data_IF_179213335518
#
_entry.id   IF_179213335518
#
_cell.length_a   1.000
_cell.length_b   1.000
_cell.length_c   1.000
_cell.angle_alpha   90.00
_cell.angle_beta   90.00
_cell.angle_gamma   90.00
#
_symmetry.space_group_name_H-M   'P 1'
#
loop_
_entity.id
_entity.type
_entity.pdbx_description
1 polymer ?
#
# COMPACT_ATOMS: atom_id res chain seq x y z
N UNK A 1 -13.12 14.95 -14.58
CA UNK A 1 -12.24 15.53 -13.73
C UNK A 1 -12.36 15.51 -12.05
N UNK A 2 -14.32 15.84 -12.09
CA UNK A 2 -15.00 15.72 -10.91
C UNK A 2 -14.52 14.03 -9.52
N UNK A 3 -14.51 13.33 -10.26
CA UNK A 3 -14.68 11.99 -10.04
C UNK A 3 -13.40 11.34 -9.83
N UNK A 4 -12.15 11.85 -10.06
CA UNK A 4 -10.94 11.35 -9.91
C UNK A 4 -10.69 12.28 -8.42
N UNK A 5 -11.25 13.44 -8.15
CA UNK A 5 -11.23 14.46 -7.15
C UNK A 5 -11.43 13.66 -6.20
N UNK A 6 -12.87 13.74 -6.03
CA UNK A 6 -13.41 12.28 -5.06
C UNK A 6 -13.48 11.33 -4.67
N UNK A 7 -12.62 10.53 -5.90
CA UNK A 7 -11.96 9.58 -4.93
C UNK A 7 -10.58 9.28 -4.12
N UNK A 8 -9.62 10.49 -4.90
CA UNK A 8 -8.44 10.99 -4.11
C UNK A 8 -8.90 11.81 -3.21
N UNK A 9 -9.80 12.44 -2.88
CA UNK A 9 -10.33 12.98 -1.94
C UNK A 9 -11.13 12.10 -0.27
N UNK A 10 -11.93 10.80 -0.92
CA UNK A 10 -11.71 9.93 -0.24
C UNK A 10 -10.79 8.80 0.58
N UNK A 11 -9.94 8.55 -0.29
CA UNK A 11 -8.68 8.16 -0.26
C UNK A 11 -7.76 8.93 1.10
N UNK A 12 -8.08 9.94 0.47
CA UNK A 12 -7.40 10.90 1.57
C UNK A 12 -8.34 11.03 2.55
N UNK A 13 -9.55 10.75 2.43
CA UNK A 13 -9.83 11.42 3.67
C UNK A 13 -9.78 9.77 4.84
N UNK A 14 -9.88 8.96 3.96
CA UNK A 14 -9.93 7.68 4.81
C UNK A 14 -8.31 7.25 4.99
N UNK A 15 -7.37 7.75 4.56
CA UNK A 15 -5.93 7.91 5.18
C UNK A 15 -6.13 8.68 6.48
N UNK A 16 -6.47 9.80 6.82
CA UNK A 16 -6.25 11.07 7.10
C UNK A 16 -7.17 10.56 8.43
N UNK A 17 -8.51 9.45 8.14
CA UNK A 17 -9.29 9.32 8.93
C UNK A 17 -8.14 8.32 9.81
N UNK A 18 -7.34 7.22 9.39
CA UNK A 18 -6.58 6.18 9.60
C UNK A 18 -5.75 6.29 11.05
N UNK A 19 -5.19 8.03 10.37
CA UNK A 19 -4.35 8.57 11.31
C UNK A 19 -4.79 9.64 12.70
N UNK A 20 -5.96 9.89 12.70
CA UNK A 20 -6.95 10.77 13.42
C UNK A 20 -7.23 10.05 14.29
N UNK A 21 -7.95 8.30 13.65
CA UNK A 21 -8.15 7.64 15.07
C UNK A 21 -7.47 6.61 15.85
N UNK A 22 -7.34 6.59 17.21
CA UNK A 22 -6.37 5.49 17.89
C UNK A 22 -6.89 4.22 17.55
N UNK A 23 -6.52 3.99 15.77
CA UNK A 23 -6.56 2.40 15.45
C UNK A 23 -5.36 1.89 16.48
N UNK A 24 -4.43 1.79 16.66
CA UNK A 24 -3.19 1.51 17.50
C UNK A 24 -4.16 1.04 19.11
N UNK A 25 -4.85 2.00 19.80
CA UNK A 25 -5.86 1.41 21.00
C UNK A 25 -7.00 0.30 20.53
N UNK A 26 -7.78 0.53 19.49
CA UNK A 26 -8.56 -0.53 18.87
C UNK A 26 -7.89 -1.69 18.51
N UNK A 27 -6.68 -1.33 17.85
CA UNK A 27 -6.12 -3.14 17.76
C UNK A 27 -5.47 -3.68 18.86
N UNK A 28 -5.12 -2.99 19.84
CA UNK A 28 -4.46 -3.14 21.39
C UNK A 28 -5.88 -4.29 21.78
N UNK A 29 -6.78 -3.33 22.12
CA UNK A 29 -8.21 -4.25 22.88
C UNK A 29 -8.32 -5.53 21.51
N UNK A 30 -8.03 -5.42 20.35
CA UNK A 30 -8.60 -6.42 19.00
C UNK A 30 -7.52 -7.61 19.90
N UNK A 31 -6.09 -7.08 19.51
CA UNK A 31 -5.04 -8.63 20.42
C UNK A 31 -5.46 -9.24 21.67
N UNK A 32 -5.59 -8.18 22.24
CA UNK A 32 -6.46 -8.87 23.72
C UNK A 32 -7.17 -9.55 23.50
N UNK A 33 -8.48 -9.32 23.05
CA UNK A 33 -9.66 -9.87 22.91
C UNK A 33 -9.28 -10.98 22.19
N UNK A 34 -8.93 -11.72 21.25
CA UNK A 34 -8.45 -12.42 20.25
C UNK A 34 -7.75 -13.59 21.62
N UNK A 35 -6.59 -12.78 21.97
CA UNK A 35 -6.02 -13.94 23.06
C UNK A 35 -7.26 -14.64 24.06
N UNK A 36 -7.97 -13.42 24.22
CA UNK A 36 -8.61 -14.75 25.21
C UNK A 36 -10.09 -15.36 24.82
N UNK A 37 -10.08 -15.26 23.14
CA UNK A 37 -11.42 -16.14 22.34
C UNK A 37 -10.97 -17.06 21.70
N UNK A 38 -9.92 -17.41 22.00
CA UNK A 38 -9.20 -18.81 21.24
C UNK A 38 -9.56 -19.19 19.57
N UNK A 39 -10.00 -20.10 19.07
CA UNK A 39 -10.52 -19.97 18.00
C UNK A 39 -11.80 -19.07 16.74
N UNK A 40 -12.55 -18.65 17.79
CA UNK A 40 -13.47 -16.95 17.09
C UNK A 40 -12.08 -15.78 17.15
N UNK A 41 -11.54 -15.58 18.03
CA UNK A 41 -10.63 -14.59 17.58
C UNK A 41 -9.73 -14.88 16.03
N UNK A 42 -9.13 -16.03 15.91
CA UNK A 42 -8.78 -16.71 14.48
C UNK A 42 -9.54 -15.61 13.17
N UNK A 43 -11.06 -16.08 13.01
CA UNK A 43 -12.02 -15.87 12.17
C UNK A 43 -12.17 -14.33 12.52
N UNK A 44 -12.57 -13.74 13.71
CA UNK A 44 -12.34 -12.25 13.63
C UNK A 44 -11.11 -11.52 12.98
N UNK A 45 -10.23 -11.66 13.63
CA UNK A 45 -9.04 -11.27 13.26
C UNK A 45 -8.47 -11.15 11.66
N UNK A 46 -9.20 -12.25 11.64
CA UNK A 46 -8.63 -12.40 9.60
C UNK A 46 -9.70 -11.49 8.86
N UNK A 47 -10.96 -11.47 9.57
CA UNK A 47 -11.94 -10.49 8.64
C UNK A 47 -11.33 -8.93 8.54
N UNK A 48 -11.21 -8.66 10.08
CA UNK A 48 -10.34 -7.80 10.47
C UNK A 48 -9.21 -6.90 9.82
N UNK A 49 -8.57 -8.18 9.41
CA UNK A 49 -6.99 -8.15 8.34
C UNK A 49 -7.52 -7.29 6.96
N UNK A 50 -8.31 -8.32 6.42
CA UNK A 50 -8.59 -8.21 5.01
C UNK A 50 -9.55 -6.70 5.02
N UNK A 51 -10.45 -6.05 5.82
CA UNK A 51 -10.70 -4.86 5.54
C UNK A 51 -9.68 -3.47 6.28
N UNK A 52 -8.65 -3.90 7.48
CA UNK A 52 -7.54 -3.30 7.26
C UNK A 52 -6.97 -3.33 6.12
N UNK A 53 -6.65 -3.99 5.11
CA UNK A 53 -5.77 -4.10 4.06
C UNK A 53 -6.94 -3.00 2.80
N UNK A 54 -7.88 -3.42 3.12
CA UNK A 54 -8.91 -2.34 2.02
C UNK A 54 -9.18 -0.84 2.17
N UNK A 55 -9.10 -0.81 3.35
CA UNK A 55 -9.34 0.65 3.89
C UNK A 55 -7.60 1.21 3.95
N UNK A 56 -6.63 0.67 3.54
CA UNK A 56 -5.48 1.73 3.17
C UNK A 56 -4.55 1.67 4.83
N UNK A 57 -5.25 0.64 5.78
CA UNK A 57 -4.81 0.63 7.12
C UNK A 57 -3.22 -0.37 6.96
N UNK A 58 -2.21 0.00 7.89
CA UNK A 58 -1.19 -0.24 7.98
C UNK A 58 -1.16 -1.73 8.43
N UNK A 59 -0.48 -2.80 7.65
CA UNK A 59 -0.81 -4.47 8.08
C UNK A 59 0.21 -4.78 8.69
N UNK A 60 1.32 -4.18 9.07
CA UNK A 60 2.32 -4.10 10.04
C UNK A 60 2.06 -4.44 11.74
N UNK A 61 1.27 -3.74 11.71
CA UNK A 61 0.71 -4.07 13.41
C UNK A 61 -0.44 -4.96 13.68
N UNK A 62 -1.09 -5.47 12.23
CA UNK A 62 -1.69 -6.86 12.62
C UNK A 62 -0.97 -7.82 12.54
N UNK A 63 0.34 -8.11 11.62
CA UNK A 63 1.38 -8.72 11.10
C UNK A 63 2.06 -9.37 13.13
N UNK A 64 2.46 -8.03 13.32
CA UNK A 64 2.99 -8.26 14.40
C UNK A 64 2.39 -8.57 15.90
N UNK A 65 1.36 -8.25 15.75
CA UNK A 65 -0.19 -8.53 16.96
C UNK A 65 -0.39 -9.87 16.95
N UNK A 66 -0.34 -10.59 15.34
CA UNK A 66 -0.54 -12.58 15.33
C UNK A 66 0.64 -12.99 15.65
N UNK A 67 1.92 -12.31 15.80
CA UNK A 67 3.18 -12.64 16.29
C UNK A 67 2.97 -12.73 17.91
N UNK A 68 2.42 -11.86 18.66
CA UNK A 68 2.22 -11.61 19.62
C UNK A 68 1.39 -12.68 20.37
N UNK A 69 0.16 -12.68 19.49
CA UNK A 69 -0.87 -13.65 20.12
C UNK A 69 -0.54 -14.98 20.29
N UNK A 70 -0.31 -15.66 18.77
CA UNK A 70 0.15 -17.28 18.00
C UNK A 70 1.35 -17.61 18.15
N UNK A 71 2.22 -16.52 18.27
CA UNK A 71 4.22 -16.98 17.98
C UNK A 71 4.36 -16.88 16.61
N UNK A 72 5.58 -16.97 16.20
CA UNK A 72 6.19 -16.46 15.02
C UNK A 72 5.29 -18.01 13.93
N UNK A 73 5.42 -18.98 14.00
CA UNK A 73 4.97 -20.07 13.38
C UNK A 73 3.30 -20.19 13.11
N UNK A 74 2.80 -19.91 14.07
CA UNK A 74 1.18 -20.09 13.97
C UNK A 74 0.48 -18.94 13.22
N UNK A 75 1.66 -17.67 13.64
CA UNK A 75 1.12 -16.44 13.16
C UNK A 75 1.27 -16.21 11.91
N UNK A 76 2.41 -16.56 11.17
CA UNK A 76 2.64 -16.82 9.73
C UNK A 76 1.70 -17.84 9.31
N UNK A 77 1.16 -18.96 9.51
CA UNK A 77 0.41 -19.81 9.03
C UNK A 77 -1.22 -19.44 8.90
N UNK A 78 -1.22 -18.55 9.89
CA UNK A 78 -3.41 -17.86 9.52
C UNK A 78 -2.97 -16.46 8.98
N UNK A 79 -1.49 -15.77 8.81
CA UNK A 79 -1.11 -14.04 8.29
C UNK A 79 -1.24 -14.66 6.92
N UNK A 80 -0.22 -15.54 6.89
CA UNK A 80 -0.01 -15.53 4.97
C UNK A 80 -0.95 -16.02 4.17
N UNK A 81 -1.83 -16.89 4.10
CA UNK A 81 -3.02 -16.52 3.36
C UNK A 81 -4.44 -15.87 3.90
N UNK A 82 -4.40 -15.04 4.69
CA UNK A 82 -5.48 -14.42 4.80
C UNK A 82 -4.65 -12.76 4.16
N UNK A 83 -3.38 -12.48 4.36
CA UNK A 83 -3.18 -11.33 4.09
C UNK A 83 -2.65 -11.30 2.46
N UNK A 84 -2.42 -12.43 1.56
CA UNK A 84 -3.11 -13.15 0.17
C UNK A 84 -4.16 -12.73 0.00
N UNK A 85 -4.92 -13.05 0.72
CA UNK A 85 -6.76 -12.59 -0.11
C UNK A 85 -6.83 -11.61 0.24
N UNK A 86 -6.20 -11.14 1.01
CA UNK A 86 -6.67 -9.04 1.37
C UNK A 86 -6.29 -8.72 0.53
N UNK A 87 -4.87 -8.90 0.18
CA UNK A 87 -4.25 -8.36 -0.98
C UNK A 87 -4.93 -8.89 -2.78
N UNK A 88 -5.75 -9.98 -2.73
CA UNK A 88 -6.40 -10.11 -4.20
C UNK A 88 -7.65 -9.25 -4.07
N UNK A 89 -8.63 -9.47 -2.78
CA UNK A 89 -9.66 -8.65 -3.15
C UNK A 89 -9.24 -6.74 -3.32
N UNK A 90 -8.22 -6.58 -2.98
CA UNK A 90 -8.02 -5.09 -3.18
C UNK A 90 -7.44 -5.09 -4.92
N UNK A 91 -6.73 -6.45 -5.38
CA UNK A 91 -6.32 -6.12 -6.86
C UNK A 91 -7.66 -6.43 -6.83
N UNK A 92 -8.20 -7.36 -6.87
CA UNK A 92 -9.93 -7.45 -7.98
C UNK A 92 -10.57 -6.12 -7.76
N UNK A 93 -10.52 -5.71 -7.02
CA UNK A 93 -11.42 -4.34 -7.42
C UNK A 93 -10.99 -3.38 -7.84
N UNK A 94 -9.45 -3.10 -7.99
CA UNK A 94 -8.83 -2.35 -8.81
C UNK A 94 -8.74 -2.82 -10.39
N UNK A 95 -8.51 -4.01 -10.27
CA UNK A 95 -8.30 -4.66 -11.97
C UNK A 95 -9.73 -4.70 -12.97
N UNK A 96 -10.75 -5.10 -11.89
CA UNK A 96 -12.37 -5.02 -12.60
C UNK A 96 -12.75 -3.59 -12.59
N UNK A 97 -12.68 -2.84 -11.51
CA UNK A 97 -13.57 -1.78 -11.74
C UNK A 97 -12.65 -0.83 -11.98
N UNK A 98 -11.54 -0.24 -11.39
CA UNK A 98 -11.08 0.84 -12.08
C UNK A 98 -10.08 0.59 -13.17
N UNK A 99 -9.37 -0.20 -13.55
CA UNK A 99 -8.82 -0.33 -14.05
C UNK A 99 -9.52 -0.38 -16.19
N UNK A 100 -10.44 -0.33 -16.67
CA UNK A 100 -10.77 -0.07 -17.57
C UNK A 100 -11.30 1.67 -17.36
N UNK A 101 -12.19 2.36 -16.77
CA UNK A 101 -11.75 3.87 -16.17
C UNK A 101 -10.42 4.17 -16.40
N UNK A 102 -9.57 3.70 -15.86
CA UNK A 102 -8.44 4.44 -15.76
C UNK A 102 -7.68 4.17 -17.36
N UNK A 103 -7.44 2.80 -18.15
CA UNK A 103 -7.60 3.14 -19.89
C UNK A 103 -7.93 3.80 -20.22
N UNK A 104 -9.58 3.89 -20.45
CA UNK A 104 -10.24 5.17 -20.97
C UNK A 104 -9.74 6.76 -20.58
N UNK A 105 -9.07 6.68 -19.01
CA UNK A 105 -8.92 8.02 -19.30
C UNK A 105 -7.15 8.38 -19.51
N UNK A 106 -6.18 7.19 -19.38
CA UNK A 106 -5.03 7.76 -19.43
C UNK A 106 -4.71 7.61 -21.21
N UNK A 107 -5.58 6.73 -21.95
CA UNK A 107 -5.61 7.06 -23.54
C UNK A 107 -4.18 6.41 -24.07
N UNK A 108 -3.49 6.50 -25.19
CA UNK A 108 -2.29 6.63 -25.62
C UNK A 108 -0.76 6.61 -24.73
N UNK A 109 -0.86 7.03 -23.71
CA UNK A 109 0.14 7.49 -23.15
C UNK A 109 1.36 6.02 -22.93
N UNK A 110 2.17 5.98 -23.96
CA UNK A 110 3.27 5.10 -24.42
C UNK A 110 3.70 4.97 -22.90
N UNK A 111 4.40 5.54 -21.51
CA UNK A 111 4.73 5.04 -20.32
C UNK A 111 3.72 4.17 -19.79
N UNK A 112 2.47 4.79 -19.79
CA UNK A 112 1.36 4.00 -19.37
C UNK A 112 1.54 2.63 -19.93
N UNK A 113 1.29 2.12 -20.92
CA UNK A 113 1.12 1.24 -21.75
C UNK A 113 2.77 0.12 -21.53
N UNK A 114 4.06 1.00 -21.15
CA UNK A 114 4.91 -0.16 -21.38
C UNK A 114 5.64 -0.50 -19.64
N UNK A 115 4.77 -0.09 -19.13
CA UNK A 115 4.83 0.12 -17.57
C UNK A 115 3.99 -1.70 -17.88
N UNK A 116 2.34 -1.51 -18.54
CA UNK A 116 1.55 -2.37 -18.38
C UNK A 116 2.12 -3.53 -19.20
N UNK A 117 2.53 -3.82 -19.79
CA UNK A 117 2.85 -4.48 -20.84
C UNK A 117 4.03 -5.54 -20.08
N UNK A 118 5.51 -4.51 -19.45
CA UNK A 118 6.32 -5.20 -18.79
C UNK A 118 5.74 -5.91 -17.59
N UNK A 119 4.81 -5.30 -16.77
CA UNK A 119 4.26 -5.97 -15.64
C UNK A 119 3.46 -7.36 -15.98
N UNK A 120 2.59 -7.07 -17.24
CA UNK A 120 1.99 -8.53 -17.71
C UNK A 120 2.86 -9.59 -18.19
N UNK A 121 3.51 -9.03 -19.23
CA UNK A 121 4.47 -9.97 -19.72
C UNK A 121 5.31 -10.79 -18.37
N UNK A 122 6.39 -10.52 -16.88
CA UNK A 122 7.03 -10.74 -16.39
C UNK A 122 6.49 -10.91 -15.19
N UNK A 123 4.97 -10.77 -15.56
CA UNK A 123 4.04 -9.98 -13.74
C UNK A 123 4.23 -11.35 -12.49
N UNK A 124 4.66 -12.62 -12.15
CA UNK A 124 5.39 -13.24 -11.34
C UNK A 124 6.64 -12.47 -10.79
N UNK A 125 7.43 -12.35 -11.69
CA UNK A 125 8.91 -11.81 -11.33
C UNK A 125 8.78 -10.52 -10.42
N UNK A 126 7.84 -9.41 -11.14
CA UNK A 126 7.59 -7.82 -10.68
C UNK A 126 7.09 -8.05 -9.40
N UNK A 127 5.73 -9.01 -9.57
CA UNK A 127 5.16 -8.93 -8.15
C UNK A 127 5.95 -9.34 -7.31
N UNK A 128 6.63 -10.59 -7.67
CA UNK A 128 7.91 -10.88 -6.33
C UNK A 128 8.78 -9.96 -5.85
N UNK A 129 9.49 -9.22 -6.91
CA UNK A 129 10.53 -8.39 -6.59
C UNK A 129 9.60 -7.54 -5.66
N UNK A 130 8.74 -6.66 -6.10
CA UNK A 130 7.74 -5.68 -5.32
C UNK A 130 7.38 -5.96 -4.03
N UNK A 131 7.18 -7.48 -3.88
CA UNK A 131 6.16 -7.38 -2.29
C UNK A 131 7.93 -7.88 -1.55
N UNK A 132 9.03 -8.58 -2.12
CA UNK A 132 10.42 -8.09 -1.39
C UNK A 132 10.82 -7.33 -0.99
N UNK A 133 10.78 -5.85 -2.16
CA UNK A 133 10.83 -4.52 -1.89
C UNK A 133 10.03 -3.64 -0.03
N UNK A 134 10.98 -2.96 0.38
CA UNK A 134 10.12 -2.00 1.39
C UNK A 134 9.43 -0.56 0.80
N UNK A 135 9.94 -0.51 -0.84
CA UNK A 135 9.13 0.69 -1.05
C UNK A 135 8.14 0.81 -1.30
N UNK A 136 6.62 0.27 -1.21
CA UNK A 136 5.78 0.60 -1.49
C UNK A 136 5.00 0.12 -0.56
N UNK A 137 3.53 1.24 0.40
CA UNK A 137 3.18 0.60 1.03
C UNK A 137 1.96 -0.47 0.58
N UNK A 138 1.89 -1.65 1.70
CA UNK A 138 1.01 -2.95 1.02
C UNK A 138 -0.28 -2.62 0.47
N UNK A 139 -1.23 -1.80 1.15
CA UNK A 139 -2.42 -1.58 0.71
C UNK A 139 -2.25 -0.67 -0.98
N UNK A 140 -1.08 0.08 -1.27
CA UNK A 140 -0.77 0.77 -2.05
C UNK A 140 -0.74 -0.06 -3.09
N UNK A 141 0.29 -0.46 -3.20
CA UNK A 141 1.05 -1.67 -4.31
C UNK A 141 0.13 -2.50 -4.59
N UNK A 142 -1.22 -2.99 -3.66
CA UNK A 142 -2.11 -4.18 -4.58
C UNK A 142 -3.35 -3.45 -5.42
N UNK A 143 -3.55 -2.49 -5.20
CA UNK A 143 -4.41 -1.40 -5.83
C UNK A 143 -3.73 -0.94 -7.26
N UNK A 144 -2.68 -0.67 -7.21
CA UNK A 144 -1.39 -0.24 -8.44
C UNK A 144 -1.25 -1.31 -8.90
N UNK A 145 -0.74 -2.67 -8.61
CA UNK A 145 -0.39 -4.02 -9.49
C UNK A 145 -1.96 -4.34 -10.18
N UNK A 146 -3.23 -3.98 -9.50
CA UNK A 146 -4.65 -4.19 -10.12
C UNK A 146 -5.17 -3.68 -10.81
N UNK A 147 -4.43 -2.03 -11.02
CA UNK A 147 -4.55 -1.59 -12.03
C UNK A 147 -3.80 -1.70 -13.14
N UNK A 148 -2.74 -2.45 -13.81
CA UNK A 148 -1.82 -3.41 -14.52
C UNK A 148 -2.74 -4.60 -14.96
N UNK A 149 -1.95 -5.01 -16.25
CA UNK A 149 -2.30 -6.33 -16.74
C UNK A 149 -1.96 -7.65 -16.27
N UNK A 150 -1.37 -7.51 -15.02
CA UNK A 150 -0.65 -8.60 -14.13
C UNK A 150 -2.11 -9.77 -14.47
N UNK A 151 -1.49 -11.05 -14.43
CA UNK A 151 -2.66 -12.34 -14.17
C UNK A 151 -3.03 -12.42 -12.50
N UNK A 152 -4.28 -12.79 -12.02
CA UNK A 152 -4.72 -13.42 -10.60
C UNK A 152 -3.70 -14.46 -10.47
N UNK A 153 -3.37 -15.12 -10.98
CA UNK A 153 -2.66 -16.31 -10.67
C UNK A 153 -1.29 -15.82 -10.28
N UNK A 154 -0.74 -15.19 -11.40
CA UNK A 154 0.68 -15.08 -10.97
C UNK A 154 0.82 -13.98 -9.69
N UNK A 155 -0.22 -13.06 -9.83
CA UNK A 155 -0.27 -11.98 -8.73
C UNK A 155 -0.09 -13.02 -6.78
N UNK A 156 -1.21 -13.70 -7.40
CA UNK A 156 -1.52 -14.51 -5.67
C UNK A 156 -0.62 -15.36 -5.26
N UNK A 157 0.31 -16.43 -6.70
CA UNK A 157 1.26 -16.87 -6.25
C UNK A 157 2.61 -16.41 -5.93
N UNK A 158 3.19 -15.39 -6.70
CA UNK A 158 4.00 -14.14 -6.07
C UNK A 158 3.62 -13.52 -4.89
N UNK A 159 2.82 -13.05 -4.57
CA UNK A 159 2.07 -12.19 -3.17
C UNK A 159 2.65 -13.29 -2.12
N UNK A 160 2.35 -14.87 -2.47
CA UNK A 160 1.99 -15.99 -1.42
C UNK A 160 3.80 -16.26 -0.88
N UNK A 161 4.71 -16.27 -2.25
CA UNK A 161 5.76 -16.42 -2.11
C UNK A 161 6.78 -15.45 -1.85
N UNK A 162 6.38 -13.74 -2.13
CA UNK A 162 7.18 -12.91 -1.96
C UNK A 162 6.88 -12.24 -0.48
N UNK A 163 5.62 -12.76 -0.02
CA UNK A 163 5.19 -11.62 1.83
C UNK A 163 5.93 -12.80 2.50
N UNK A 164 6.08 -13.77 2.48
CA UNK A 164 6.29 -15.04 3.48
C UNK A 164 7.47 -14.30 4.51
N UNK A 165 8.58 -14.38 3.87
CA UNK A 165 9.85 -13.89 4.47
C UNK A 165 9.85 -12.66 5.45
N UNK A 166 8.97 -11.41 4.83
CA UNK A 166 8.39 -10.34 5.77
C UNK A 166 7.57 -10.99 6.82
N UNK A 167 6.25 -11.94 6.27
CA UNK A 167 5.48 -11.74 7.35
C UNK A 167 6.04 -13.07 8.56
N UNK A 168 6.67 -14.17 8.41
CA UNK A 168 7.47 -14.63 9.22
C UNK A 168 8.54 -13.58 9.91
N UNK A 169 8.93 -12.71 9.54
CA UNK A 169 9.83 -11.91 10.26
C UNK A 169 9.22 -11.01 11.25
N UNK A 170 8.21 -10.78 10.68
CA UNK A 170 6.93 -9.41 11.70
C UNK A 170 6.30 -10.47 12.76
N UNK A 171 6.08 -11.93 12.24
CA UNK A 171 5.24 -12.23 13.33
C UNK A 171 6.47 -12.59 14.49
N UNK A 172 7.49 -13.27 13.98
CA UNK A 172 8.61 -13.65 14.91
C UNK A 172 8.90 -11.91 15.89
N UNK A 173 9.21 -11.40 15.42
CA UNK A 173 9.69 -9.77 16.11
C UNK A 173 8.32 -9.69 16.92
N UNK A 174 7.16 -9.92 16.25
CA UNK A 174 6.13 -10.08 17.18
C UNK A 174 5.88 -10.86 18.55
N UNK A 175 6.54 -12.04 18.47
CA UNK A 175 6.47 -12.49 19.29
C UNK A 175 7.59 -12.50 20.04
N UNK A 176 8.49 -11.89 20.29
CA UNK A 176 9.41 -11.00 21.15
C UNK A 176 9.05 -10.26 21.94
N UNK A 177 8.21 -9.27 21.30
CA UNK A 177 7.16 -8.51 21.66
C UNK A 177 6.70 -8.64 23.37
N UNK A 178 6.77 -8.30 24.17
CA UNK A 178 6.16 -9.09 25.93
C UNK A 178 5.31 -8.19 26.56
N UNK A 179 5.05 -6.82 25.80
CA UNK A 179 3.84 -5.82 26.56
C UNK A 179 3.17 -4.76 24.87
N UNK A 180 2.36 -4.90 25.17
CA UNK A 180 1.18 -4.45 24.28
C UNK A 180 1.81 -2.75 23.79
N UNK A 181 2.18 -2.05 24.95
CA UNK A 181 3.20 -0.81 24.52
C UNK A 181 4.07 -0.77 24.09
N UNK A 182 4.97 -1.96 24.01
CA UNK A 182 6.08 -2.20 22.89
C UNK A 182 5.69 -2.40 21.74
N UNK A 183 4.62 -3.41 21.30
CA UNK A 183 4.00 -3.55 20.37
C UNK A 183 3.39 -2.32 19.60
N UNK A 184 2.82 -1.19 20.27
CA UNK A 184 2.60 -0.12 19.79
C UNK A 184 4.14 0.31 19.12
N UNK A 185 4.62 0.68 20.09
CA UNK A 185 5.78 1.60 19.69
C UNK A 185 6.63 0.94 18.51
N UNK A 186 6.25 -0.35 18.76
CA UNK A 186 7.39 -1.29 17.41
C UNK A 186 6.51 -0.96 15.93
N UNK A 187 5.41 -1.09 15.87
CA UNK A 187 4.09 -0.53 14.73
C UNK A 187 4.40 0.67 14.89
N UNK A 188 4.44 1.90 15.54
CA UNK A 188 4.53 3.24 15.25
C UNK A 188 6.41 3.74 14.74
N UNK A 189 7.05 3.10 15.14
CA UNK A 189 8.52 3.10 13.94
C UNK A 189 8.50 2.67 13.00
N UNK A 190 7.54 1.96 12.77
CA UNK A 190 7.48 1.47 11.12
C UNK A 190 6.43 1.80 10.33
N UNK A 191 5.53 2.92 10.89
CA UNK A 191 4.96 3.43 10.47
C UNK A 191 5.22 5.11 10.09
N UNK A 192 6.39 5.33 11.04
CA UNK A 192 7.04 6.64 11.18
C UNK A 192 8.12 6.57 9.56
N UNK A 193 9.15 5.51 10.12
CA UNK A 193 9.69 5.32 8.63
C UNK A 193 8.74 5.20 7.50
N UNK A 194 8.07 4.47 7.10
CA UNK A 194 7.15 4.79 5.85
C UNK A 194 6.37 6.20 5.59
N UNK A 195 5.91 6.90 6.98
CA UNK A 195 5.51 8.48 6.38
C UNK A 195 7.02 9.26 6.04
N UNK A 196 8.10 9.19 6.85
CA UNK A 196 9.22 9.69 6.42
C UNK A 196 9.82 9.43 4.77
N UNK A 197 9.47 8.23 4.40
CA UNK A 197 9.88 7.60 2.68
C UNK A 197 8.76 8.39 2.40
N UNK A 198 7.91 8.44 2.26
CA UNK A 198 6.88 9.13 1.71
C UNK A 198 7.06 10.88 1.96
N UNK A 199 6.81 11.31 2.60
CA UNK A 199 7.70 12.90 3.13
C UNK A 199 8.73 13.20 1.74
N UNK A 200 9.67 12.83 1.97
CA UNK A 200 10.81 12.80 1.02
C UNK A 200 10.30 12.17 -0.14
N UNK A 201 9.93 11.74 -0.53
CA UNK A 201 9.68 11.29 -2.11
C UNK A 201 8.24 11.78 -2.39
N UNK A 202 7.44 12.41 -2.30
CA UNK A 202 6.72 13.46 -1.98
C UNK A 202 7.42 15.02 -2.18
N UNK A 203 8.51 15.23 -1.60
CA UNK A 203 8.93 16.81 -1.61
C UNK A 203 9.64 16.52 -2.88
N UNK A 204 10.41 14.92 -3.15
CA UNK A 204 11.16 15.30 -4.37
C UNK A 204 10.67 15.50 -5.47
N UNK A 205 9.26 15.09 -5.67
CA UNK A 205 7.96 14.97 -6.85
C UNK A 205 8.02 16.17 -7.05
N UNK A 206 7.30 16.86 -5.59
CA UNK A 206 6.91 18.77 -5.72
C UNK A 206 7.95 19.20 -6.08
N UNK A 207 9.36 18.99 -6.11
CA UNK A 207 10.43 20.05 -6.39
C UNK A 207 10.61 19.27 -8.01
N UNK A 208 10.38 18.98 -8.61
CA UNK A 208 10.47 18.33 -10.10
C UNK A 208 9.30 18.85 -11.10
N UNK A 209 8.35 18.72 -10.11
CA UNK A 209 6.86 19.82 -10.67
C UNK A 209 7.11 20.87 -10.90
N UNK A 210 7.59 21.69 -9.80
CA UNK A 210 7.43 23.35 -9.74
C UNK A 210 8.78 23.69 -10.54
N UNK A 211 9.74 22.46 -10.69
CA UNK A 211 10.96 23.29 -11.48
C UNK A 211 10.55 22.73 -13.10
N UNK A 212 9.44 22.04 -13.21
CA UNK A 212 9.04 21.81 -15.04
C UNK A 212 7.99 22.98 -15.33
N UNK A 213 6.65 22.91 -14.45
CA UNK A 213 6.37 23.99 -14.53
C UNK A 213 6.68 25.05 -14.63
N UNK A 214 7.97 25.75 -14.15
CA UNK A 214 8.48 26.49 -14.22
C UNK A 214 9.82 27.15 -15.23
N UNK A 215 10.27 25.84 -15.95
CA UNK A 215 10.87 25.87 -17.18
C UNK A 215 9.81 25.80 -18.29
N UNK A 216 9.00 25.42 -18.25
CA UNK A 216 7.68 25.70 -19.21
C UNK A 216 7.02 26.70 -19.52
N UNK A 217 6.91 27.71 -17.79
CA UNK A 217 6.42 28.69 -17.81
C UNK A 217 7.47 29.93 -18.61
N UNK A 218 8.93 29.83 -18.64
CA UNK A 218 9.94 30.38 -19.30
C UNK A 218 10.14 30.48 -20.62
N UNK A 219 10.09 28.89 -20.85
CA UNK A 219 9.76 28.87 -22.60
C UNK A 219 8.90 29.88 -23.21
N UNK A 220 7.70 29.76 -22.42
CA UNK A 220 6.38 29.72 -23.26
C UNK A 220 6.39 31.43 -23.07
N UNK A 221 6.90 32.27 -21.99
CA UNK A 221 7.08 33.75 -21.95
C UNK A 221 8.20 34.44 -23.38
N UNK A 222 9.34 33.23 -23.33
CA UNK A 222 10.48 33.57 -23.91
C UNK A 222 9.93 34.15 -25.67
N UNK A 223 8.83 33.08 -26.18
CA UNK A 223 7.91 33.11 -27.34
C UNK A 223 7.03 33.71 -27.43
N UNK A 224 6.57 34.71 -26.77
CA UNK A 224 5.66 35.35 -26.22
C UNK A 224 5.81 36.94 -26.24
N UNK A 225 7.32 37.56 -25.90
CA UNK A 225 7.81 38.92 -26.12
C UNK A 225 8.63 39.16 -27.38
N UNK A 226 7.76 39.63 -28.22
CA UNK A 226 8.88 40.70 -29.22
C UNK A 226 9.93 40.60 -29.16
N UNK A 227 10.84 40.31 -29.85
CA UNK A 227 12.16 41.09 -29.74
C UNK A 227 12.86 42.40 -30.09
N UNK A 228 11.59 42.98 -30.42
CA UNK A 228 11.72 44.10 -31.16
C UNK A 228 11.38 45.45 -30.37
N UNK A 229 11.59 45.64 -29.08
CA UNK A 229 11.40 47.10 -28.59
C UNK A 229 12.66 46.90 -27.34
N UNK A 230 13.89 47.20 -28.55
CA UNK A 230 15.53 48.06 -27.83
C UNK A 230 15.45 49.09 -28.56
N UNK A 231 15.66 50.01 -27.79
CA UNK A 231 15.53 51.78 -27.89
C UNK A 231 17.58 51.52 -29.13
#
# INVERSE_FOLDING_TARGET
>A
MKGIFKIVLIVATLIGASIIWPVAEWMQALIVWVKASGVWGVAVFSIIYIIAALLFLPGVILTLGAGFVFGPLWGTLLVSPVSVLAAFLAYSLAHGRMRPWVIKKVGDNKHFSAVDNAVSDQGFRIVMLLRLSPLFPYSFLNYALGLTGVKARSYVLASFVGMLPATFLYTYLGSLVTSVTELANASKQGAEDAQSIFMWVGFAVTLLVTSYVTLLSRRALRESVPQDLGV
#
